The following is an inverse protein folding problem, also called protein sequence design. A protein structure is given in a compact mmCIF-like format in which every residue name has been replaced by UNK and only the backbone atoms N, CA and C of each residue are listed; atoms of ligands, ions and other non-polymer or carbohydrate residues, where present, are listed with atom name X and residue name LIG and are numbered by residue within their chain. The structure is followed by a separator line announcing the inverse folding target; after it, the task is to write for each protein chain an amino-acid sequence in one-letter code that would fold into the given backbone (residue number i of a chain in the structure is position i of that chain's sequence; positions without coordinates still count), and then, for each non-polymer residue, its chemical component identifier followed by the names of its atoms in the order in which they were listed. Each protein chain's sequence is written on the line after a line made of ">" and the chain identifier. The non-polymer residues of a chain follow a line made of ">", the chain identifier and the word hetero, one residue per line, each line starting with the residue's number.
data_IF_728727956997
#
_entry.id   IF_728727956997
#
_cell.length_a   1.000
_cell.length_b   1.000
_cell.length_c   1.000
_cell.angle_alpha   90.00
_cell.angle_beta   90.00
_cell.angle_gamma   90.00
#
_symmetry.space_group_name_H-M   'P 1'
#
loop_
_entity.id
_entity.type
_entity.pdbx_description
1 polymer ?
#
# COMPACT_ATOMS: atom_id res chain seq x y z
N UNK A 1 38.25 3.23 -25.58
CA UNK A 1 38.00 1.75 -25.34
C UNK A 1 38.37 1.47 -23.85
N UNK A 2 37.73 1.48 -22.51
CA UNK A 2 38.12 0.95 -21.18
C UNK A 2 36.48 1.15 -20.76
N UNK A 3 35.89 -0.39 -20.30
CA UNK A 3 35.24 -0.47 -19.82
C UNK A 3 35.34 -0.79 -18.12
N UNK A 4 34.66 -0.01 -17.09
CA UNK A 4 34.93 -0.15 -15.98
C UNK A 4 33.63 -1.06 -15.25
N UNK A 5 34.20 -1.97 -15.12
CA UNK A 5 33.27 -3.07 -14.04
C UNK A 5 33.79 -2.45 -12.49
N UNK A 6 31.66 -1.98 -12.33
CA UNK A 6 31.73 -1.90 -11.02
C UNK A 6 30.60 -3.08 -10.03
N UNK A 7 32.13 -3.67 -9.23
CA UNK A 7 31.35 -4.49 -8.27
C UNK A 7 30.00 -4.09 -7.32
N UNK A 8 28.99 -4.57 -7.14
CA UNK A 8 28.15 -4.04 -6.53
C UNK A 8 28.37 -4.78 -5.04
N UNK A 9 29.12 -4.77 -4.16
CA UNK A 9 29.10 -5.61 -2.68
C UNK A 9 27.95 -5.09 -1.79
N UNK A 10 26.98 -6.06 -1.65
CA UNK A 10 25.65 -6.44 -0.79
C UNK A 10 26.13 -5.89 0.77
N UNK A 11 25.79 -4.79 1.27
CA UNK A 11 25.67 -4.26 2.50
C UNK A 11 23.86 -4.55 2.67
N UNK A 12 23.88 -5.76 3.83
CA UNK A 12 22.39 -5.81 4.41
C UNK A 12 22.89 -5.13 5.22
N UNK A 13 21.45 -4.33 5.45
CA UNK A 13 21.12 -3.50 6.87
C UNK A 13 20.84 -4.31 7.55
N UNK A 14 21.03 -4.89 8.54
CA UNK A 14 20.38 -5.85 9.65
C UNK A 14 20.17 -4.42 10.49
N UNK A 15 18.03 -4.59 10.65
CA UNK A 15 17.63 -3.89 11.58
C UNK A 15 18.34 -4.27 12.97
N UNK A 16 19.24 -4.22 13.76
CA UNK A 16 19.23 -4.79 15.14
C UNK A 16 18.16 -4.03 16.08
N UNK A 17 17.35 -5.38 16.26
CA UNK A 17 16.61 -4.97 17.54
C UNK A 17 17.62 -5.65 19.08
N UNK A 18 18.01 -3.97 19.19
CA UNK A 18 18.41 -3.99 20.93
C UNK A 18 17.26 -5.31 21.99
N UNK A 19 17.60 -6.64 21.83
CA UNK A 19 17.02 -7.33 23.51
C UNK A 19 17.81 -6.66 25.08
N UNK A 20 17.79 -5.86 25.23
CA UNK A 20 17.85 -5.97 26.72
C UNK A 20 17.17 -6.35 27.90
N UNK A 21 17.81 -7.47 28.23
CA UNK A 21 18.44 -8.62 29.30
C UNK A 21 17.99 -7.81 30.56
N UNK A 22 17.69 -7.84 31.46
CA UNK A 22 17.53 -8.04 32.93
C UNK A 22 17.26 -8.97 33.23
N UNK A 23 17.61 -10.12 33.82
CA UNK A 23 17.19 -10.84 34.76
C UNK A 23 17.16 -10.96 36.00
N UNK A 24 15.98 -11.47 36.72
CA UNK A 24 16.30 -11.83 37.88
C UNK A 24 14.93 -13.80 38.13
N UNK A 25 16.01 -14.17 38.60
CA UNK A 25 15.37 -15.59 38.75
C UNK A 25 13.88 -15.85 39.66
N UNK A 26 13.31 -16.82 39.33
CA UNK A 26 12.85 -17.80 40.20
C UNK A 26 12.20 -19.22 39.09
N UNK A 27 12.56 -20.26 39.86
CA UNK A 27 12.29 -21.79 39.12
C UNK A 27 10.58 -21.42 39.17
N UNK A 28 9.85 -22.92 38.70
CA UNK A 28 9.64 -24.23 38.84
C UNK A 28 8.92 -24.62 37.52
N UNK A 29 8.83 -25.62 37.62
CA UNK A 29 8.30 -26.93 36.62
C UNK A 29 7.35 -27.29 35.39
N UNK A 30 8.76 -27.89 34.48
CA UNK A 30 7.96 -29.10 33.25
C UNK A 30 6.27 -29.47 33.52
N UNK A 31 5.41 -29.28 32.81
CA UNK A 31 4.18 -29.50 32.63
C UNK A 31 3.37 -29.90 31.00
N UNK A 32 4.07 -31.07 30.91
CA UNK A 32 3.70 -31.42 29.53
C UNK A 32 1.88 -31.79 29.45
N UNK A 33 1.45 -30.81 28.93
CA UNK A 33 0.06 -30.70 28.57
C UNK A 33 -0.05 -31.40 27.23
N UNK A 34 -1.25 -32.27 27.05
CA UNK A 34 -1.23 -33.31 25.68
C UNK A 34 -2.29 -32.01 24.90
N UNK A 35 -1.92 -32.08 23.68
CA UNK A 35 -2.59 -31.39 22.77
C UNK A 35 -3.92 -32.09 22.80
N UNK A 36 -5.27 -31.82 23.23
CA UNK A 36 -6.54 -31.99 22.74
C UNK A 36 -6.67 -30.89 21.29
N UNK A 37 -7.16 -31.96 19.97
CA UNK A 37 -7.65 -31.54 19.00
C UNK A 37 -8.69 -30.70 19.54
N UNK A 38 -8.61 -29.39 19.10
CA UNK A 38 -10.02 -28.59 18.87
C UNK A 38 -10.47 -28.31 17.33
N UNK A 39 -11.37 -29.37 17.16
CA UNK A 39 -12.00 -29.05 16.06
C UNK A 39 -11.60 -26.91 15.41
N UNK A 40 -10.91 -27.35 14.45
CA UNK A 40 -10.44 -26.37 13.46
C UNK A 40 -12.63 -25.29 12.99
N UNK A 41 -12.60 -24.12 14.06
CA UNK A 41 -13.92 -23.65 13.94
C UNK A 41 -13.46 -22.90 12.12
N UNK A 42 -14.04 -23.54 11.52
CA UNK A 42 -13.94 -22.76 9.49
C UNK A 42 -14.32 -21.93 10.23
N UNK A 43 -13.79 -20.99 9.59
CA UNK A 43 -14.48 -19.39 9.71
C UNK A 43 -15.15 -19.08 8.58
N UNK A 44 -16.16 -19.16 7.85
CA UNK A 44 -16.67 -19.13 6.97
C UNK A 44 -15.97 -17.99 5.69
N UNK A 45 -15.95 -18.59 4.69
CA UNK A 45 -15.00 -17.72 3.89
C UNK A 45 -16.58 -17.49 3.10
N UNK A 46 -17.10 -16.33 3.38
CA UNK A 46 -17.74 -15.57 2.27
C UNK A 46 -18.18 -13.96 2.42
N UNK A 47 -18.21 -13.43 1.36
CA UNK A 47 -18.68 -11.93 1.05
C UNK A 47 -19.99 -11.61 1.68
N UNK A 48 -20.42 -10.75 2.88
CA UNK A 48 -21.46 -10.88 3.52
C UNK A 48 -22.24 -10.40 2.87
N UNK A 49 -23.34 -11.33 2.83
CA UNK A 49 -24.64 -10.96 1.96
C UNK A 49 -25.60 -10.01 1.59
N UNK A 50 -25.50 -8.59 2.82
CA UNK A 50 -25.69 -7.91 2.79
C UNK A 50 -24.47 -6.42 1.91
N UNK A 51 -24.93 -5.56 1.13
CA UNK A 51 -24.06 -4.99 0.53
C UNK A 51 -23.56 -4.14 1.21
N UNK A 52 -22.02 -3.58 1.08
CA UNK A 52 -21.98 -1.85 1.58
C UNK A 52 -22.90 -0.98 1.37
N UNK A 53 -22.82 -0.02 2.37
CA UNK A 53 -23.70 0.75 1.96
C UNK A 53 -23.26 2.48 2.17
N UNK A 54 -22.80 2.73 1.35
CA UNK A 54 -22.32 3.91 1.36
C UNK A 54 -23.14 5.23 1.15
N UNK A 55 -22.56 5.87 1.86
CA UNK A 55 -22.80 7.57 2.39
C UNK A 55 -22.93 8.83 0.88
N UNK A 56 -21.85 8.21 0.73
CA UNK A 56 -21.54 9.07 -0.96
C UNK A 56 -22.34 9.62 -2.02
N UNK A 57 -22.26 9.99 -2.65
CA UNK A 57 -23.36 10.35 -3.99
C UNK A 57 -22.34 10.74 -5.06
N UNK A 58 -21.06 10.42 -4.96
CA UNK A 58 -20.12 10.94 -6.39
C UNK A 58 -19.29 12.08 -6.33
N UNK A 59 -19.88 12.85 -5.57
CA UNK A 59 -19.42 14.48 -5.33
C UNK A 59 -17.43 14.48 -5.07
N UNK A 60 -17.06 13.35 -4.15
CA UNK A 60 -15.94 13.02 -3.47
C UNK A 60 -15.01 12.30 -4.48
N UNK A 61 -15.32 11.86 -5.49
CA UNK A 61 -14.80 10.48 -6.19
C UNK A 61 -13.56 11.50 -7.27
N UNK A 62 -12.56 10.94 -6.78
CA UNK A 62 -11.02 11.20 -7.05
C UNK A 62 -11.10 10.35 -8.80
N UNK A 63 -10.74 11.66 -9.60
CA UNK A 63 -10.56 11.49 -11.20
C UNK A 63 -9.06 11.57 -11.75
N UNK A 64 -9.00 11.54 -12.69
CA UNK A 64 -7.46 11.75 -13.47
C UNK A 64 -7.83 12.64 -14.32
N UNK A 65 -7.07 14.01 -14.81
CA UNK A 65 -7.04 14.75 -15.78
C UNK A 65 -4.95 15.29 -15.98
N UNK A 66 -4.77 14.68 -17.07
CA UNK A 66 -3.53 14.46 -17.44
C UNK A 66 -2.83 14.14 -16.03
N UNK A 67 -1.82 14.95 -15.88
CA UNK A 67 -1.16 14.43 -14.66
C UNK A 67 -1.52 15.32 -13.16
N UNK A 68 -2.73 15.25 -12.92
CA UNK A 68 -3.47 15.59 -12.08
C UNK A 68 -4.40 14.94 -11.27
N UNK A 69 -4.75 14.35 -10.08
CA UNK A 69 -5.62 14.27 -9.29
C UNK A 69 -6.96 15.39 -9.54
N UNK A 70 -8.01 14.99 -9.26
CA UNK A 70 -9.34 15.97 -9.50
C UNK A 70 -10.34 15.03 -8.68
N UNK A 71 -11.20 16.09 -8.18
CA UNK A 71 -12.14 15.94 -7.60
C UNK A 71 -13.34 17.62 -8.21
N UNK A 72 -14.48 16.58 -8.89
CA UNK A 72 -15.44 17.39 -9.39
C UNK A 72 -14.21 18.56 -10.94
N UNK A 73 -14.41 19.73 -10.59
CA UNK A 73 -13.35 20.79 -11.49
C UNK A 73 -11.83 21.13 -10.84
N UNK A 74 -11.92 20.75 -9.64
CA UNK A 74 -10.76 20.75 -8.62
C UNK A 74 -9.41 20.03 -8.74
N UNK A 75 -8.46 20.59 -8.59
CA UNK A 75 -7.40 19.84 -8.45
C UNK A 75 -7.29 19.19 -6.53
N UNK A 76 -6.98 18.05 -6.75
CA UNK A 76 -6.48 17.31 -5.48
C UNK A 76 -5.11 16.97 -5.00
N UNK A 77 -4.37 17.23 -3.99
CA UNK A 77 -3.59 17.00 -3.84
C UNK A 77 -3.43 16.69 -1.84
N UNK A 78 -2.89 15.29 -2.06
CA UNK A 78 -2.97 13.96 -0.92
C UNK A 78 -1.63 14.41 -0.48
N UNK A 79 -2.58 15.45 0.90
CA UNK A 79 -1.80 15.36 2.44
C UNK A 79 -1.74 14.27 2.82
N UNK A 80 -0.92 12.83 2.29
CA UNK A 80 -1.25 11.69 2.74
C UNK A 80 -0.60 11.39 3.89
N UNK A 81 -0.58 10.17 4.43
CA UNK A 81 -0.17 9.50 5.67
C UNK A 81 -0.18 8.23 5.25
N UNK A 82 0.66 6.92 5.89
CA UNK A 82 1.75 5.99 5.86
C UNK A 82 -0.04 5.84 7.16
N UNK A 83 -0.75 5.19 7.32
CA UNK A 83 -1.92 4.55 8.79
C UNK A 83 -1.28 2.73 8.10
N UNK A 84 -0.47 1.94 8.27
CA UNK A 84 -0.73 0.68 7.13
C UNK A 84 -1.18 -0.17 7.99
N UNK A 85 -1.64 -0.04 9.57
CA UNK A 85 -2.16 -0.92 10.45
C UNK A 85 -2.05 -0.58 11.48
N UNK A 86 -3.46 -0.57 12.53
CA UNK A 86 -3.02 -0.70 13.92
C UNK A 86 -2.48 -2.00 14.47
N UNK A 87 -3.39 -3.13 14.05
CA UNK A 87 -2.22 -4.40 14.56
C UNK A 87 -2.08 -5.25 13.30
N UNK A 88 -0.79 -5.64 13.18
CA UNK A 88 -0.85 -6.07 11.97
C UNK A 88 -1.36 -7.36 11.79
N UNK A 89 -2.24 -7.63 10.74
CA UNK A 89 -3.08 -8.55 9.86
C UNK A 89 -4.56 -7.75 11.19
N UNK A 90 -4.82 -6.17 10.74
CA UNK A 90 -6.09 -6.58 11.47
C UNK A 90 -7.22 -6.92 11.01
N UNK A 91 -7.52 -6.95 9.96
CA UNK A 91 -8.67 -6.53 8.62
C UNK A 91 -9.05 -8.58 9.00
N UNK A 92 -10.71 -8.88 9.61
CA UNK A 92 -10.34 -10.55 9.25
C UNK A 92 -9.72 -11.03 11.11
N UNK A 93 -9.06 -10.18 11.52
CA UNK A 93 -8.30 -10.50 12.75
C UNK A 93 -7.95 -9.62 13.92
N UNK A 94 -7.31 -8.58 14.15
CA UNK A 94 -7.16 -7.67 15.13
C UNK A 94 -7.94 -6.58 15.22
N UNK A 95 -8.65 -6.20 14.49
CA UNK A 95 -9.10 -5.07 13.66
C UNK A 95 -10.13 -4.40 15.16
N UNK A 96 -9.64 -2.94 15.55
CA UNK A 96 -10.45 -2.58 16.42
C UNK A 96 -11.18 -1.26 15.82
N UNK A 97 -12.58 -0.93 16.08
CA UNK A 97 -13.42 0.12 15.72
C UNK A 97 -12.94 1.46 16.59
N UNK A 98 -12.86 1.58 18.02
CA UNK A 98 -12.67 2.34 18.26
C UNK A 98 -11.22 3.03 18.09
N UNK A 99 -10.42 2.29 17.97
CA UNK A 99 -8.87 3.00 17.33
C UNK A 99 -8.84 3.61 15.86
N UNK A 100 -9.61 2.90 15.20
CA UNK A 100 -9.61 3.25 13.95
C UNK A 100 -10.96 4.94 13.46
N UNK A 101 -11.75 4.87 14.51
CA UNK A 101 -12.90 5.92 14.62
C UNK A 101 -11.56 7.56 15.22
N UNK A 102 -10.95 6.89 16.89
CA UNK A 102 -10.05 7.59 16.90
C UNK A 102 -8.76 8.50 15.83
N UNK A 103 -8.57 7.59 15.47
CA UNK A 103 -7.21 7.52 14.70
C UNK A 103 -8.25 8.92 13.54
N UNK A 104 -8.39 8.09 12.51
CA UNK A 104 -9.12 9.15 11.63
C UNK A 104 -9.91 10.00 12.26
N UNK A 105 -10.41 10.44 12.74
CA UNK A 105 -10.88 11.53 13.62
C UNK A 105 -9.27 12.69 14.09
N UNK A 106 -8.77 12.32 13.85
CA UNK A 106 -7.26 12.87 14.59
C UNK A 106 -6.70 12.96 13.21
N UNK A 107 -6.78 12.11 12.70
CA UNK A 107 -5.95 12.74 11.10
C UNK A 107 -6.67 14.06 10.49
N UNK A 108 -7.72 13.44 10.37
CA UNK A 108 -8.69 14.35 9.77
C UNK A 108 -8.82 16.11 10.46
N UNK A 109 -8.70 15.59 11.73
CA UNK A 109 -8.66 17.30 12.48
C UNK A 109 -7.33 17.94 11.91
N UNK A 110 -6.59 17.17 11.88
CA UNK A 110 -4.85 17.68 11.64
C UNK A 110 -4.76 18.31 10.07
N UNK A 111 -5.63 18.05 9.51
CA UNK A 111 -5.61 17.80 8.03
C UNK A 111 -5.21 17.16 6.81
N UNK A 112 -5.03 16.09 7.59
CA UNK A 112 -4.95 14.59 6.56
C UNK A 112 -6.51 14.58 5.37
N UNK A 113 -6.08 14.05 4.87
CA UNK A 113 -7.27 13.75 3.50
C UNK A 113 -6.79 12.34 2.81
N UNK A 114 -5.64 11.76 3.17
CA UNK A 114 -5.63 10.35 2.99
C UNK A 114 -4.69 9.54 3.36
N UNK A 115 -4.97 8.19 3.29
CA UNK A 115 -4.36 7.58 4.01
C UNK A 115 -4.05 5.97 3.37
N UNK A 116 -3.20 5.76 2.98
CA UNK A 116 -2.10 4.41 2.58
C UNK A 116 -2.82 3.36 4.09
N UNK A 117 -2.96 2.39 3.84
CA UNK A 117 -3.69 1.02 4.68
C UNK A 117 -3.38 -0.31 4.08
N UNK A 118 -2.82 -0.90 4.46
CA UNK A 118 -2.76 -2.75 4.45
C UNK A 118 -3.74 -3.44 4.96
N UNK A 119 -4.27 -4.07 3.91
CA UNK A 119 -5.39 -4.87 4.48
C UNK A 119 -5.17 -6.37 3.84
N UNK A 120 -4.04 -6.68 3.93
CA UNK A 120 -3.94 -8.38 3.88
C UNK A 120 -2.56 -8.54 4.56
N UNK A 121 -1.92 -7.14 4.77
CA UNK A 121 -0.19 -7.75 5.19
C UNK A 121 0.98 -8.49 4.96
N UNK A 122 0.43 -9.66 5.78
CA UNK A 122 1.40 -10.70 4.99
C UNK A 122 0.10 -12.31 4.72
N UNK A 123 -1.20 -11.73 5.19
CA UNK A 123 -2.11 -12.76 4.51
C UNK A 123 -2.20 -14.13 5.59
N UNK A 124 -1.58 -13.82 6.84
CA UNK A 124 -1.75 -15.48 7.32
C UNK A 124 -3.33 -15.26 8.60
N UNK A 125 -3.88 -14.14 8.28
CA UNK A 125 -5.52 -14.02 8.45
C UNK A 125 -6.24 -13.24 7.63
N UNK A 126 -7.27 -13.95 8.03
CA UNK A 126 -8.46 -12.87 7.04
C UNK A 126 -8.27 -13.96 5.39
N UNK A 127 -7.33 -14.33 4.81
CA UNK A 127 -7.34 -14.73 4.04
C UNK A 127 -7.79 -16.59 3.32
N UNK A 128 -8.13 -17.15 2.73
CA UNK A 128 -7.95 -18.66 2.62
C UNK A 128 -7.20 -18.79 1.35
N UNK A 129 -6.01 -19.67 2.24
CA UNK A 129 -5.23 -19.74 1.05
C UNK A 129 -5.10 -21.26 1.69
N UNK A 130 -5.21 -21.54 0.67
CA UNK A 130 -4.47 -23.50 0.40
C UNK A 130 -3.19 -23.38 0.06
N UNK A 131 -2.42 -24.48 0.57
CA UNK A 131 -0.79 -24.95 0.56
C UNK A 131 -0.48 -25.10 -0.82
N UNK A 132 -1.52 -25.19 -1.82
CA UNK A 132 -1.01 -25.09 -3.48
C UNK A 132 -0.99 -24.30 -3.98
N UNK A 133 -1.32 -22.78 -2.99
CA UNK A 133 -1.81 -21.51 -3.78
C UNK A 133 -3.28 -21.37 -4.30
N UNK A 134 -4.21 -22.42 -4.39
CA UNK A 134 -5.43 -21.96 -4.58
C UNK A 134 -5.91 -21.14 -3.49
N UNK A 135 -6.49 -19.94 -3.75
CA UNK A 135 -7.02 -18.76 -2.85
C UNK A 135 -8.85 -19.02 -3.51
N UNK A 136 -9.17 -18.65 -2.20
CA UNK A 136 -10.81 -19.47 -2.52
C UNK A 136 -11.59 -18.42 -1.63
N UNK A 137 -10.60 -17.00 -1.50
CA UNK A 137 -11.32 -15.77 -0.87
C UNK A 137 -10.80 -14.85 0.41
N UNK A 138 -11.65 -14.26 0.86
CA UNK A 138 -11.38 -13.82 2.81
C UNK A 138 -12.80 -13.85 3.49
N UNK A 139 -12.04 -14.54 4.50
CA UNK A 139 -13.18 -14.44 5.47
C UNK A 139 -14.34 -13.51 5.49
N UNK A 140 -15.27 -14.07 6.23
CA UNK A 140 -16.52 -12.86 6.42
C UNK A 140 -16.08 -11.65 7.35
N UNK A 141 -15.60 -11.72 8.51
CA UNK A 141 -14.77 -10.84 9.20
C UNK A 141 -13.86 -9.94 8.59
N UNK A 142 -13.23 -10.39 7.19
CA UNK A 142 -12.34 -9.40 7.03
C UNK A 142 -12.93 -8.38 6.11
N UNK A 143 -14.61 -8.86 5.28
CA UNK A 143 -15.14 -7.99 4.44
C UNK A 143 -15.99 -6.93 5.68
N UNK A 144 -16.42 -7.56 7.02
CA UNK A 144 -17.12 -6.60 7.83
C UNK A 144 -16.36 -5.89 8.62
N UNK A 145 -15.08 -6.20 8.72
CA UNK A 145 -14.17 -5.44 9.56
C UNK A 145 -13.58 -4.08 8.39
N UNK A 146 -13.79 -4.04 6.71
CA UNK A 146 -13.42 -3.07 6.14
C UNK A 146 -14.95 -2.60 5.87
N UNK A 147 -15.76 -3.17 5.32
CA UNK A 147 -16.86 -2.26 6.10
C UNK A 147 -16.80 -1.10 6.85
N UNK A 148 -16.44 -1.33 7.92
CA UNK A 148 -16.23 -0.32 9.18
C UNK A 148 -15.31 0.26 9.17
N UNK A 149 -14.06 0.15 8.21
CA UNK A 149 -13.06 1.30 8.15
C UNK A 149 -13.72 2.09 6.99
N UNK A 150 -14.21 0.88 5.91
CA UNK A 150 -14.69 2.36 5.11
C UNK A 150 -16.19 3.55 5.39
N UNK A 151 -16.87 2.85 6.17
CA UNK A 151 -17.98 4.01 7.13
C UNK A 151 -17.18 4.90 7.46
N UNK A 152 -15.88 4.62 8.38
CA UNK A 152 -15.09 5.90 8.74
C UNK A 152 -14.47 6.68 7.93
N UNK A 153 -14.06 6.02 6.67
CA UNK A 153 -13.19 7.06 5.77
C UNK A 153 -14.27 7.84 5.23
N UNK A 154 -15.52 7.72 5.28
CA UNK A 154 -16.59 8.81 4.87
C UNK A 154 -17.26 9.76 5.59
N UNK A 155 -16.97 9.01 6.66
CA UNK A 155 -17.36 10.28 8.19
C UNK A 155 -16.38 11.17 8.42
N UNK A 156 -15.26 10.84 8.35
CA UNK A 156 -13.80 11.57 8.37
C UNK A 156 -13.08 12.27 7.08
N UNK A 157 -13.71 12.04 5.84
CA UNK A 157 -13.14 12.25 4.90
C UNK A 157 -11.78 12.06 4.41
N UNK A 158 -11.62 10.86 4.65
CA UNK A 158 -9.97 9.98 4.04
C UNK A 158 -10.10 9.15 3.26
N UNK A 159 -9.46 9.91 2.08
CA UNK A 159 -8.99 8.63 1.23
C UNK A 159 -8.47 7.65 1.26
N UNK A 160 -9.16 6.36 1.15
CA UNK A 160 -7.64 5.16 1.67
C UNK A 160 -7.79 4.78 0.43
N UNK A 161 -6.09 4.36 0.46
CA UNK A 161 -5.17 4.04 -0.78
C UNK A 161 -5.08 2.53 0.06
N UNK A 162 -5.80 1.28 -0.37
CA UNK A 162 -5.94 0.10 -0.07
C UNK A 162 -4.78 -0.29 -0.31
N UNK A 163 -3.80 -0.66 0.14
CA UNK A 163 -2.84 -1.76 -0.21
C UNK A 163 -2.92 -3.19 0.11
N UNK A 164 -3.09 -3.72 -0.94
CA UNK A 164 -3.72 -5.69 -0.98
C UNK A 164 -2.43 -6.33 -0.74
N UNK A 165 -1.54 -6.55 -0.90
CA UNK A 165 -0.44 -7.37 -0.65
C UNK A 165 0.77 -6.63 -0.60
N UNK A 166 1.54 -7.27 0.41
CA UNK A 166 3.04 -6.77 0.90
C UNK A 166 3.80 -7.98 0.31
N UNK A 167 5.23 -7.37 -0.40
CA UNK A 167 6.39 -8.33 -0.09
C UNK A 167 6.44 -9.25 1.06
N UNK A 168 5.69 -8.99 2.39
CA UNK A 168 5.83 -9.60 3.42
C UNK A 168 4.90 -11.15 3.02
N UNK A 169 4.25 -10.86 2.38
CA UNK A 169 3.30 -12.17 1.73
C UNK A 169 4.13 -13.36 1.45
N UNK A 170 5.23 -12.67 0.85
CA UNK A 170 6.59 -14.04 0.22
C UNK A 170 7.69 -14.34 1.42
N UNK A 171 7.90 -13.58 2.63
CA UNK A 171 8.58 -13.66 3.63
C UNK A 171 8.99 -14.98 4.28
N UNK A 172 10.25 -15.72 3.83
CA UNK A 172 9.64 -17.64 4.61
C UNK A 172 9.78 -17.51 5.64
N UNK A 173 9.78 -16.71 6.50
CA UNK A 173 9.15 -16.84 7.95
C UNK A 173 7.92 -16.61 8.18
N UNK A 174 6.90 -16.24 7.23
CA UNK A 174 5.39 -16.28 7.68
C UNK A 174 5.12 -17.39 6.93
N UNK A 175 3.73 -17.49 7.61
CA UNK A 175 3.11 -18.76 7.88
C UNK A 175 2.44 -19.07 6.41
N UNK A 176 2.10 -18.41 5.34
CA UNK A 176 1.38 -18.97 4.76
C UNK A 176 2.39 -18.56 3.42
N UNK A 177 3.66 -18.63 3.43
CA UNK A 177 4.71 -17.74 2.07
C UNK A 177 4.61 -18.57 1.06
N UNK A 178 4.60 -19.96 1.48
CA UNK A 178 4.87 -21.19 -0.28
C UNK A 178 3.92 -21.19 -1.03
N UNK A 179 2.80 -20.91 -0.22
CA UNK A 179 1.38 -20.68 -0.75
C UNK A 179 0.66 -19.50 -1.35
N UNK A 180 1.46 -18.25 -0.90
CA UNK A 180 1.76 -16.89 -1.63
C UNK A 180 2.36 -17.10 -2.65
N UNK A 181 3.47 -17.58 -2.71
CA UNK A 181 4.80 -17.05 -3.99
C UNK A 181 3.99 -18.77 -5.21
N UNK A 182 3.47 -19.94 -4.76
CA UNK A 182 2.87 -20.67 -5.64
C UNK A 182 2.18 -19.96 -6.38
N UNK A 183 0.90 -19.37 -5.95
CA UNK A 183 -0.35 -18.48 -6.32
C UNK A 183 0.41 -17.51 -7.55
N UNK A 184 1.37 -16.95 -7.18
CA UNK A 184 1.86 -15.36 -7.79
C UNK A 184 2.35 -16.36 -9.18
N UNK A 185 3.21 -17.42 -8.86
CA UNK A 185 3.77 -18.37 -10.06
C UNK A 185 3.11 -18.73 -11.16
N UNK A 186 1.66 -19.13 -10.84
CA UNK A 186 0.87 -19.92 -11.31
C UNK A 186 -0.39 -18.38 -11.79
N UNK A 187 -0.64 -18.84 -13.34
CA UNK A 187 -1.36 -18.04 -13.89
C UNK A 187 -3.52 -18.18 -13.52
N UNK A 188 -3.38 -19.52 -13.12
CA UNK A 188 -4.99 -19.74 -13.29
C UNK A 188 -4.96 -19.31 -11.53
N UNK A 189 -3.78 -19.67 -10.49
CA UNK A 189 -4.03 -19.28 -9.13
C UNK A 189 -4.30 -17.83 -8.84
N UNK A 190 -3.44 -16.67 -9.91
CA UNK A 190 -3.61 -15.75 -10.05
C UNK A 190 -4.95 -15.07 -10.41
N UNK A 191 -5.25 -15.67 -11.29
CA UNK A 191 -6.91 -15.74 -11.46
C UNK A 191 -7.91 -15.69 -10.55
N UNK A 192 -7.88 -16.89 -9.84
CA UNK A 192 -8.57 -17.04 -8.96
C UNK A 192 -8.40 -16.07 -7.41
N UNK A 193 -7.30 -15.31 -7.32
CA UNK A 193 -7.31 -14.05 -5.90
C UNK A 193 -7.89 -12.93 -7.25
N UNK A 194 -7.95 -12.48 -8.17
CA UNK A 194 -8.10 -11.58 -9.04
C UNK A 194 -9.76 -11.96 -8.87
N UNK A 195 -10.64 -12.83 -9.18
CA UNK A 195 -11.94 -13.21 -8.67
C UNK A 195 -12.53 -13.44 -7.69
N UNK A 196 -11.85 -13.88 -6.84
CA UNK A 196 -12.23 -13.77 -5.69
C UNK A 196 -11.73 -12.93 -4.40
N UNK A 197 -10.96 -12.17 -4.58
CA UNK A 197 -11.24 -10.84 -4.05
C UNK A 197 -10.62 -9.55 -4.91
N UNK A 198 -9.80 -9.79 -5.49
CA UNK A 198 -9.92 -8.33 -6.10
C UNK A 198 -11.21 -7.66 -6.97
N UNK A 199 -11.89 -8.97 -7.24
CA UNK A 199 -13.17 -8.12 -7.82
C UNK A 199 -14.04 -7.68 -7.16
N UNK A 200 -14.43 -8.49 -5.75
CA UNK A 200 -15.30 -8.58 -4.97
C UNK A 200 -14.83 -6.99 -4.06
N UNK A 201 -13.48 -6.57 -3.89
CA UNK A 201 -13.27 -5.76 -3.29
C UNK A 201 -13.83 -4.31 -4.07
N UNK A 202 -13.26 -4.27 -5.47
CA UNK A 202 -14.03 -2.97 -6.13
C UNK A 202 -15.18 -3.04 -6.37
N UNK A 203 -15.98 -4.21 -6.50
CA UNK A 203 -17.78 -4.00 -6.64
C UNK A 203 -18.50 -3.56 -5.33
N UNK A 204 -17.82 -4.26 -4.31
CA UNK A 204 -18.14 -3.78 -3.01
C UNK A 204 -17.89 -2.18 -2.41
N UNK A 205 -16.75 -1.80 -2.32
CA UNK A 205 -16.38 -0.80 -1.90
C UNK A 205 -16.25 0.64 -2.50
N UNK A 206 -16.24 -0.01 -4.12
CA UNK A 206 -16.01 1.23 -5.45
C UNK A 206 -16.92 2.16 -5.35
N UNK A 207 -17.89 2.14 -4.48
CA UNK A 207 -18.83 2.98 -4.63
C UNK A 207 -19.00 4.15 -3.37
N UNK A 208 -18.14 3.77 -3.08
CA UNK A 208 -17.69 4.99 -1.52
C UNK A 208 -16.78 5.56 -2.63
N UNK A 209 -16.69 7.50 -2.34
CA UNK A 209 -15.88 8.49 -3.19
C UNK A 209 -14.54 8.09 -2.18
N UNK A 210 -14.42 7.65 -1.04
CA UNK A 210 -12.91 7.56 -0.43
C UNK A 210 -12.35 6.53 -0.18
N UNK A 211 -12.83 5.49 -1.18
CA UNK A 211 -12.07 4.23 -1.96
C UNK A 211 -11.53 5.17 -3.15
N UNK A 212 -10.71 5.53 -3.10
CA UNK A 212 -10.22 6.18 -4.20
C UNK A 212 -8.97 5.26 -5.28
N UNK A 213 -8.03 4.55 -4.27
CA UNK A 213 -6.60 3.40 -5.25
C UNK A 213 -6.84 1.93 -4.41
N UNK A 214 -6.96 1.53 -5.37
CA UNK A 214 -6.04 0.07 -5.34
C UNK A 214 -4.33 -0.11 -5.28
N UNK A 215 -3.75 -0.05 -4.29
CA UNK A 215 -2.46 0.00 -4.10
C UNK A 215 -1.73 -1.95 -4.31
N UNK A 216 -1.58 -2.47 -5.44
CA UNK A 216 -1.87 -4.07 -6.05
C UNK A 216 -0.43 -4.80 -4.24
N UNK A 217 0.28 -4.10 -4.05
CA UNK A 217 1.83 -4.42 -3.33
C UNK A 217 2.63 -3.28 -3.14
N UNK A 218 2.93 -3.49 -1.74
CA UNK A 218 4.09 -2.74 -1.02
C UNK A 218 5.40 -3.73 -1.65
N UNK A 219 6.21 -2.62 -1.83
CA UNK A 219 7.33 -2.81 -2.16
C UNK A 219 8.13 -4.05 -3.06
N UNK A 220 7.46 -4.22 -4.02
CA UNK A 220 8.05 -5.66 -4.99
C UNK A 220 8.91 -6.01 -5.09
N UNK A 221 9.62 -4.78 -5.25
CA UNK A 221 11.14 -4.54 -5.21
C UNK A 221 12.11 -5.74 -4.25
N UNK A 222 11.85 -6.08 -2.87
CA UNK A 222 12.22 -6.88 -2.29
C UNK A 222 11.59 -8.46 -2.51
N UNK A 223 10.48 -8.78 -3.17
CA UNK A 223 10.39 -10.30 -3.53
C UNK A 223 11.83 -10.32 -4.29
N UNK A 224 11.95 -9.58 -5.74
CA UNK A 224 12.51 -9.63 -6.41
C UNK A 224 14.25 -9.89 -6.13
N UNK A 225 14.54 -8.92 -5.27
CA UNK A 225 15.61 -8.59 -4.48
C UNK A 225 16.54 -9.47 -3.57
N UNK A 226 15.69 -10.05 -2.54
CA UNK A 226 15.78 -11.01 -1.63
C UNK A 226 15.37 -12.59 -1.15
N UNK A 227 16.11 -13.13 -1.09
CA UNK A 227 16.09 -14.36 -1.12
C UNK A 227 15.33 -14.78 0.03
N UNK A 228 15.22 -14.60 0.71
CA UNK A 228 13.72 -14.76 2.25
C UNK A 228 12.45 -14.19 1.53
N UNK A 229 12.40 -13.55 0.54
CA UNK A 229 10.93 -13.34 -0.45
C UNK A 229 11.01 -14.03 -1.58
N UNK A 230 12.11 -15.08 -1.46
CA UNK A 230 12.05 -16.02 -3.16
C UNK A 230 12.70 -15.16 -4.12
N UNK A 231 13.09 -14.40 -4.40
CA UNK A 231 13.47 -13.88 -5.50
C UNK A 231 12.97 -13.96 -6.82
N UNK A 232 11.63 -13.56 -7.08
CA UNK A 232 10.76 -14.08 -7.57
C UNK A 232 11.09 -13.41 -8.96
N UNK A 233 11.23 -13.97 -10.13
CA UNK A 233 10.99 -12.79 -11.76
C UNK A 233 9.76 -12.15 -11.67
N UNK A 234 10.66 -10.41 -12.21
CA UNK A 234 9.34 -9.87 -12.50
C UNK A 234 7.68 -10.06 -12.85
N UNK A 235 8.08 -10.60 -14.05
CA UNK A 235 7.13 -11.57 -15.12
C UNK A 235 5.84 -12.17 -14.08
N UNK A 236 6.34 -12.92 -13.04
CA UNK A 236 5.40 -13.45 -12.17
C UNK A 236 4.19 -11.94 -11.57
N UNK A 237 4.96 -11.48 -11.02
CA UNK A 237 4.42 -10.14 -10.49
C UNK A 237 3.75 -8.85 -11.65
N UNK A 238 4.23 -8.49 -12.54
CA UNK A 238 3.47 -7.89 -13.79
C UNK A 238 2.54 -8.35 -14.69
N UNK A 239 2.54 -10.44 -14.31
CA UNK A 239 1.44 -10.61 -14.50
C UNK A 239 -0.16 -10.41 -13.68
N UNK A 240 -0.02 -10.82 -12.22
CA UNK A 240 -0.84 -10.46 -11.65
C UNK A 240 -1.04 -8.81 -11.41
N UNK A 241 0.05 -8.20 -11.52
CA UNK A 241 -0.45 -6.78 -11.80
C UNK A 241 -1.29 -5.96 -12.88
N UNK A 242 -1.06 -6.68 -14.36
CA UNK A 242 -1.68 -6.57 -15.29
C UNK A 242 -3.36 -7.13 -15.38
N UNK A 243 -3.13 -8.03 -14.51
CA UNK A 243 -4.65 -9.06 -14.14
C UNK A 243 -5.59 -8.43 -13.46
N UNK A 244 -5.07 -8.26 -12.35
CA UNK A 244 -5.44 -7.24 -11.40
C UNK A 244 -5.82 -5.84 -11.78
N UNK A 245 -4.99 -5.28 -12.24
CA UNK A 245 -5.34 -4.20 -13.00
C UNK A 245 -6.55 -3.73 -13.98
N UNK A 246 -6.73 -4.90 -14.85
CA UNK A 246 -7.62 -4.99 -16.10
C UNK A 246 -8.91 -5.21 -15.76
N UNK A 247 -9.07 -6.58 -14.69
CA UNK A 247 -10.15 -6.32 -13.79
C UNK A 247 -10.53 -5.99 -13.17
N UNK A 248 -9.87 -4.48 -12.10
CA UNK A 248 -10.30 -3.38 -11.63
C UNK A 248 -11.25 -2.72 -12.65
N UNK A 249 -10.17 -2.10 -13.36
CA UNK A 249 -10.61 -0.84 -14.75
C UNK A 249 -12.44 -1.36 -15.32
N UNK A 250 -12.23 -3.01 -15.44
CA UNK A 250 -13.25 -3.97 -15.95
C UNK A 250 -14.88 -3.73 -14.93
N UNK A 251 -14.68 -3.15 -13.71
CA UNK A 251 -15.54 -3.72 -12.62
C UNK A 251 -15.55 -2.43 -12.11
N UNK A 252 -14.98 -1.35 -11.99
CA UNK A 252 -14.94 0.02 -11.12
C UNK A 252 -14.41 1.41 -11.64
N UNK A 253 -14.43 2.10 -11.05
CA UNK A 253 -13.26 3.33 -11.73
C UNK A 253 -12.41 3.85 -10.19
N UNK A 254 -12.32 2.70 -9.77
CA UNK A 254 -11.35 2.52 -8.47
C UNK A 254 -9.71 2.68 -9.18
N UNK A 255 -9.02 3.65 -9.11
CA UNK A 255 -7.36 3.56 -9.41
C UNK A 255 -6.78 2.63 -9.11
N UNK A 256 -5.91 2.03 -9.89
CA UNK A 256 -4.96 1.37 -9.73
C UNK A 256 -3.32 1.94 -9.48
N UNK A 257 -2.45 1.86 -8.71
CA UNK A 257 -1.28 1.65 -8.47
C UNK A 257 -0.21 0.63 -8.23
N UNK A 258 1.01 0.35 -8.26
CA UNK A 258 2.20 -0.70 -7.07
C UNK A 258 2.61 0.44 -6.57
N UNK A 259 3.26 0.17 -4.80
CA UNK A 259 3.98 1.10 -4.13
C UNK A 259 5.06 0.68 -4.26
N UNK A 260 5.98 0.92 -5.39
CA UNK A 260 7.22 0.50 -5.62
C UNK A 260 8.67 1.33 -4.73
N UNK A 261 9.27 0.34 -3.80
CA UNK A 261 10.64 0.84 -2.80
C UNK A 261 11.11 1.51 -3.62
N UNK A 262 11.40 1.32 -4.57
CA UNK A 262 12.41 2.55 -5.39
C UNK A 262 12.02 2.75 -7.00
N UNK A 263 12.49 4.15 -7.02
CA UNK A 263 12.26 4.56 -8.73
C UNK A 263 13.34 3.29 -9.54
N UNK A 264 13.57 3.00 -8.80
CA UNK A 264 14.67 2.01 -9.78
C UNK A 264 14.30 0.89 -10.66
N UNK A 265 12.93 0.33 -10.48
CA UNK A 265 11.89 -0.31 -11.34
C UNK A 265 10.34 0.71 -11.82
N UNK A 266 10.81 1.98 -11.48
CA UNK A 266 9.42 2.74 -11.78
C UNK A 266 10.30 3.76 -13.18
N UNK A 267 11.06 3.40 -13.44
CA UNK A 267 11.95 4.30 -14.51
C UNK A 267 12.81 4.03 -15.21
N UNK A 268 12.45 4.50 -16.59
CA UNK A 268 13.48 3.84 -17.82
C UNK A 268 15.31 4.43 -17.76
N UNK A 269 15.18 5.57 -17.09
CA UNK A 269 16.40 5.55 -16.56
C UNK A 269 17.15 5.38 -16.04
N UNK A 270 16.61 4.16 -15.30
CA UNK A 270 17.29 2.85 -14.32
C UNK A 270 17.41 1.69 -14.54
N UNK A 271 16.28 0.86 -14.31
CA UNK A 271 16.37 -0.72 -14.56
C UNK A 271 15.38 -0.90 -15.40
N UNK A 272 14.14 0.09 -15.65
CA UNK A 272 13.21 -0.03 -16.82
C UNK A 272 11.47 0.43 -15.92
N UNK A 273 10.42 0.66 -16.34
CA UNK A 273 9.44 1.16 -15.60
C UNK A 273 8.61 -0.19 -15.61
N UNK A 274 8.56 -1.08 -14.09
CA UNK A 274 8.19 -2.69 -14.51
C UNK A 274 6.32 -2.99 -15.03
N UNK A 275 5.98 -1.13 -14.43
CA UNK A 275 4.39 -1.05 -14.39
C UNK A 275 4.22 -0.35 -14.95
N UNK A 276 4.90 0.16 -16.03
CA UNK A 276 4.30 0.94 -17.13
C UNK A 276 3.04 0.37 -18.47
N UNK A 277 2.19 0.76 -18.94
CA UNK A 277 1.26 0.72 -20.05
C UNK A 277 1.57 -0.90 -20.51
N UNK A 278 2.92 -0.32 -21.51
CA UNK A 278 3.27 -0.95 -22.02
C UNK A 278 3.83 -2.68 -21.99
N UNK A 279 4.65 -2.61 -20.13
CA UNK A 279 5.14 -4.01 -19.76
C UNK A 279 3.78 -4.85 -19.32
N UNK A 280 2.71 -4.03 -18.86
CA UNK A 280 1.80 -4.59 -18.53
C UNK A 280 0.68 -5.19 -19.15
N UNK A 281 0.45 -4.43 -20.25
CA UNK A 281 -0.16 -4.83 -21.78
C UNK A 281 0.36 -5.86 -22.54
N UNK A 282 2.05 -5.78 -22.53
CA UNK A 282 2.43 -7.20 -23.10
C UNK A 282 2.55 -8.86 -22.45
N UNK A 283 1.83 -8.21 -21.25
CA UNK A 283 2.44 -9.69 -20.57
C UNK A 283 0.81 -10.19 -20.56
N UNK A 284 0.12 -9.80 -20.69
CA UNK A 284 -1.16 -10.07 -21.02
C UNK A 284 -1.53 -11.37 -22.02
N UNK A 285 -1.68 -12.43 -22.24
CA UNK A 285 -2.74 -12.87 -23.09
C UNK A 285 -3.76 -13.85 -22.68
N UNK A 286 -4.62 -14.62 -23.63
CA UNK A 286 -5.89 -15.10 -23.81
C UNK A 286 -6.75 -13.65 -23.87
N UNK A 287 -8.04 -14.14 -23.84
CA UNK A 287 -9.39 -12.92 -23.79
C UNK A 287 -10.14 -13.29 -22.66
N UNK A 288 -9.92 -13.06 -21.57
CA UNK A 288 -10.18 -13.32 -20.47
C UNK A 288 -10.12 -11.65 -19.49
N UNK A 289 -8.93 -10.70 -19.91
CA UNK A 289 -9.10 -9.77 -19.47
C UNK A 289 -8.42 -8.95 -20.75
N UNK A 290 -9.20 -7.83 -21.34
CA UNK A 290 -9.26 -6.86 -21.81
C UNK A 290 -7.70 -6.41 -21.82
N UNK A 291 -6.80 -6.26 -22.59
CA UNK A 291 -5.06 -5.68 -21.89
C UNK A 291 -5.38 -4.17 -22.41
N UNK A 292 -6.24 -3.37 -22.94
CA UNK A 292 -5.97 -2.03 -23.34
C UNK A 292 -6.76 -1.63 -21.43
N UNK A 293 -7.23 -2.41 -20.50
CA UNK A 293 -7.14 -2.18 -19.33
C UNK A 293 -5.99 -2.26 -18.22
N UNK A 294 -5.17 -2.71 -18.62
CA UNK A 294 -4.20 -3.14 -18.01
C UNK A 294 -2.58 -2.06 -17.81
N UNK A 295 -3.09 -0.84 -16.96
CA UNK A 295 -2.17 0.08 -16.68
C UNK A 295 -2.71 0.37 -15.03
N UNK A 296 -1.42 1.11 -14.40
CA UNK A 296 -1.44 1.86 -13.92
C UNK A 296 -1.84 3.24 -13.98
N UNK A 297 -3.33 3.71 -12.79
CA UNK A 297 -3.37 5.26 -13.03
C UNK A 297 -1.99 6.23 -12.45
N UNK A 298 -1.57 5.99 -11.75
CA UNK A 298 -0.46 6.38 -10.91
C UNK A 298 0.74 6.10 -10.66
N UNK A 299 1.76 6.76 -10.47
CA UNK A 299 2.88 6.26 -9.90
C UNK A 299 2.93 6.79 -8.53
N UNK A 300 3.26 5.64 -7.57
CA UNK A 300 4.16 5.54 -6.24
C UNK A 300 5.19 5.49 -5.75
N UNK A 301 6.13 5.96 -6.08
CA UNK A 301 7.41 5.44 -5.66
C UNK A 301 7.37 5.84 -4.40
N UNK A 302 8.37 5.17 -3.48
CA UNK A 302 8.81 5.57 -1.86
C UNK A 302 10.08 6.25 -2.01
N UNK A 303 10.47 6.47 -1.25
CA UNK A 303 11.56 6.80 -0.77
C UNK A 303 12.24 7.38 0.53
N UNK A 304 13.84 6.44 0.54
CA UNK A 304 14.33 6.93 2.12
C UNK A 304 15.52 7.24 1.91
N UNK A 305 15.94 7.64 3.19
CA UNK A 305 17.66 8.58 2.72
C UNK A 305 18.84 7.34 2.29
N UNK A 306 18.91 6.70 2.68
CA UNK A 306 19.97 5.53 2.10
C UNK A 306 19.66 4.98 0.33
N UNK A 307 18.62 5.73 0.03
CA UNK A 307 19.01 6.18 -1.66
C UNK A 307 19.09 7.12 -2.14
N UNK A 308 19.39 8.05 -1.45
CA UNK A 308 20.06 9.28 -2.19
C UNK A 308 21.07 9.68 -3.06
N UNK A 309 21.75 8.46 -2.25
CA UNK A 309 23.58 8.90 -3.23
C UNK A 309 23.25 7.82 -4.07
N UNK A 310 21.92 6.90 -4.38
CA UNK A 310 21.83 5.88 -5.50
C UNK A 310 21.35 6.60 -6.47
N UNK A 311 20.03 6.88 -6.03
CA UNK A 311 19.06 7.34 -7.12
C UNK A 311 18.53 8.87 -7.20
N UNK A 312 18.94 9.63 -5.85
CA UNK A 312 18.48 10.99 -6.06
C UNK A 312 17.86 11.49 -5.03
N UNK A 313 17.21 12.69 -4.46
CA UNK A 313 16.12 13.19 -3.87
C UNK A 313 14.63 13.75 -4.48
N UNK A 314 13.75 13.33 -4.03
CA UNK A 314 12.55 13.41 -5.13
C UNK A 314 11.75 14.84 -4.85
N UNK A 315 12.34 15.17 -3.68
CA UNK A 315 11.98 16.76 -3.10
C UNK A 315 12.56 17.43 -3.79
N UNK A 316 13.62 17.31 -4.30
CA UNK A 316 14.07 18.98 -4.99
C UNK A 316 13.92 18.87 -6.33
N UNK A 317 13.02 17.69 -7.12
CA UNK A 317 13.14 17.45 -8.40
C UNK A 317 11.40 17.16 -8.76
N UNK A 318 11.02 17.94 -9.96
CA UNK A 318 9.80 17.42 -10.39
C UNK A 318 9.66 15.68 -10.81
N UNK A 319 8.59 14.95 -10.61
CA UNK A 319 8.06 13.71 -10.63
C UNK A 319 8.96 13.05 -12.04
N UNK A 320 8.60 14.28 -13.25
CA UNK A 320 9.39 13.72 -14.53
C UNK A 320 11.01 14.07 -14.22
N UNK A 321 11.83 14.58 -13.69
CA UNK A 321 12.96 14.87 -13.84
C UNK A 321 13.61 13.84 -12.43
N UNK A 322 12.92 13.61 -11.48
CA UNK A 322 13.07 12.29 -11.02
C UNK A 322 13.64 11.20 -11.42
N UNK A 323 12.38 10.65 -12.61
CA UNK A 323 12.85 9.87 -13.51
C UNK A 323 11.44 9.39 -14.10
N UNK A 324 10.47 9.61 -13.46
CA UNK A 324 8.82 8.84 -13.66
C UNK A 324 8.79 9.65 -15.04
N UNK A 325 7.82 9.24 -15.91
CA UNK A 325 7.74 9.07 -17.25
C UNK A 325 7.17 10.36 -17.81
N UNK A 326 6.32 11.17 -16.53
CA UNK A 326 5.35 12.40 -16.87
C UNK A 326 3.95 12.29 -17.06
N UNK A 327 3.72 11.31 -17.61
CA UNK A 327 2.04 10.65 -18.50
C UNK A 327 1.22 10.74 -17.31
N UNK A 328 1.37 10.34 -16.15
CA UNK A 328 0.50 10.34 -14.72
C UNK A 328 0.58 10.90 -13.82
N UNK A 329 -0.47 11.52 -12.97
CA UNK A 329 -0.21 11.82 -11.71
C UNK A 329 0.74 11.19 -10.79
N UNK A 330 1.92 11.34 -10.08
CA UNK A 330 2.51 10.91 -9.13
C UNK A 330 2.69 11.21 -7.37
N UNK A 331 2.83 10.25 -6.77
CA UNK A 331 2.56 10.62 -5.29
C UNK A 331 4.41 10.09 -4.83
N UNK A 332 4.70 10.46 -3.68
CA UNK A 332 6.12 9.99 -2.82
C UNK A 332 4.89 8.63 -1.63
N UNK A 333 4.73 7.34 -2.17
CA UNK A 333 4.51 7.22 -1.42
C UNK A 333 4.02 6.34 -0.13
N UNK A 334 5.86 6.24 0.30
CA UNK A 334 6.21 6.63 1.73
C UNK A 334 7.56 7.25 1.24
N UNK A 335 7.91 7.79 2.34
CA UNK A 335 8.81 8.47 2.84
C UNK A 335 9.19 8.38 4.66
N UNK A 336 10.34 8.71 5.16
CA UNK A 336 10.22 8.43 7.07
C UNK A 336 9.92 9.99 7.35
N UNK A 337 9.10 9.68 8.43
CA UNK A 337 9.12 10.97 8.89
C UNK A 337 10.29 11.42 9.81
N UNK A 338 11.41 10.83 10.22
CA UNK A 338 12.41 10.96 10.97
C UNK A 338 13.42 9.95 10.18
N UNK A 339 14.41 10.73 9.75
CA UNK A 339 15.95 9.79 9.39
C UNK A 339 16.82 10.06 10.00
N UNK A 340 17.52 9.09 11.24
CA UNK A 340 18.73 9.68 11.98
C UNK A 340 20.28 10.06 11.38
N UNK A 341 19.99 9.50 10.06
CA UNK A 341 21.33 9.40 9.27
C UNK A 341 21.49 10.59 8.65
N UNK A 342 21.00 11.45 8.35
CA UNK A 342 20.84 12.91 7.90
C UNK A 342 20.05 14.23 7.97
N UNK A 343 20.41 15.19 7.42
CA UNK A 343 19.72 16.56 7.82
C UNK A 343 18.11 16.53 7.04
N UNK A 344 17.27 15.20 6.89
CA UNK A 344 16.02 14.84 6.09
C UNK A 344 15.01 16.01 6.89
N UNK A 345 14.23 16.70 6.39
CA UNK A 345 13.21 17.28 7.17
C UNK A 345 11.48 17.19 6.38
N UNK A 346 10.21 16.10 7.16
CA UNK A 346 9.40 16.31 6.39
C UNK A 346 8.67 17.46 5.96
N UNK A 347 8.85 18.28 7.10
CA UNK A 347 7.86 19.23 7.03
C UNK A 347 8.24 20.29 5.73
N UNK A 348 9.74 20.69 5.20
CA UNK A 348 10.22 21.16 4.01
C UNK A 348 9.81 20.11 3.05
N UNK A 349 9.95 18.73 3.25
CA UNK A 349 10.00 17.53 1.40
C UNK A 349 8.20 17.51 1.56
N UNK A 350 7.17 17.38 2.37
CA UNK A 350 5.68 17.73 1.97
C UNK A 350 5.64 19.18 1.10
N UNK A 351 6.17 20.44 1.39
CA UNK A 351 6.24 21.45 1.03
C UNK A 351 6.89 21.82 -0.44
N UNK A 352 8.21 21.37 -0.30
CA UNK A 352 8.91 20.54 -1.52
C UNK A 352 8.51 19.84 -2.62
N UNK A 353 7.94 18.50 -2.23
CA UNK A 353 6.98 17.91 -3.07
C UNK A 353 5.85 18.82 -3.99
N UNK A 354 5.24 20.21 -3.28
CA UNK A 354 3.76 20.29 -3.46
C UNK A 354 4.60 21.02 -4.72
N UNK A 355 5.84 22.18 -4.32
CA UNK A 355 6.22 22.81 -5.18
C UNK A 355 7.01 22.31 -6.31
N UNK A 356 7.26 21.27 -6.77
CA UNK A 356 7.82 20.90 -7.51
C UNK A 356 6.83 19.59 -8.77
N UNK A 357 5.82 19.67 -7.83
CA UNK A 357 4.22 19.04 -9.12
C UNK A 357 4.26 17.63 -9.03
N UNK A 358 4.68 17.36 -7.42
CA UNK A 358 4.24 16.07 -6.61
C UNK A 358 2.69 16.04 -6.96
N UNK A 359 1.87 15.26 -6.69
CA UNK A 359 0.80 15.23 -6.53
C UNK A 359 0.00 14.98 -4.72
N UNK A 360 0.82 14.22 -4.12
CA UNK A 360 1.09 14.00 -3.11
C UNK A 360 2.03 13.50 -2.49
N UNK A 361 2.31 13.40 -0.63
CA UNK A 361 3.13 12.83 -0.23
C UNK A 361 2.22 11.80 1.43
N UNK A 362 2.88 10.45 1.50
CA UNK A 362 2.60 9.75 2.06
C UNK A 362 3.57 8.86 3.45
N UNK A 363 3.98 10.16 4.31
CA UNK A 363 4.90 9.97 5.34
C UNK A 363 4.54 8.59 6.37
N UNK A 364 6.14 7.88 6.70
CA UNK A 364 5.59 6.66 7.21
C UNK A 364 6.21 7.03 8.84
N UNK A 365 4.94 6.95 9.85
CA UNK A 365 4.09 6.59 9.51
C UNK A 365 2.96 7.36 10.81
N UNK A 366 1.78 6.99 11.16
CA UNK A 366 1.22 6.98 12.47
C UNK A 366 0.73 6.46 13.45
N UNK A 367 0.89 4.83 12.76
CA UNK A 367 0.45 4.27 13.57
C UNK A 367 1.28 2.85 13.61
N UNK A 368 1.30 1.79 14.84
CA UNK A 368 2.02 0.76 14.94
C UNK A 368 3.05 1.22 16.04
N UNK A 369 4.40 0.46 15.72
CA UNK A 369 5.30 0.28 16.88
C UNK A 369 6.66 1.29 15.60
N UNK A 370 7.35 2.06 16.84
CA UNK A 370 8.27 2.66 16.03
C UNK A 370 9.33 2.03 15.77
N UNK A 371 9.45 1.92 14.39
CA UNK A 371 10.63 1.56 13.77
C UNK A 371 11.75 1.94 13.38
N UNK A 372 12.19 3.28 13.93
CA UNK A 372 13.18 4.10 13.93
C UNK A 372 12.93 5.33 12.38
N UNK A 373 11.80 5.13 11.76
CA UNK A 373 11.20 6.04 11.06
C UNK A 373 10.42 6.97 11.00
N UNK A 374 10.09 7.04 12.50
CA UNK A 374 9.11 8.19 13.33
C UNK A 374 7.50 7.90 13.04
N UNK A 375 7.22 8.56 14.12
CA UNK A 375 5.77 8.45 14.47
C UNK A 375 4.68 9.83 14.23
N UNK A 376 3.42 9.27 14.30
CA UNK A 376 2.78 10.64 13.68
C UNK A 376 3.01 11.81 14.14
N UNK A 377 3.64 12.14 15.66
CA UNK A 377 4.06 13.51 15.90
C UNK A 377 5.10 13.87 15.29
N UNK A 378 6.20 13.56 14.73
CA UNK A 378 7.15 13.38 13.93
C UNK A 378 6.45 14.03 12.35
N UNK A 379 5.36 13.89 12.29
CA UNK A 379 4.61 14.00 10.85
C UNK A 379 3.73 15.13 10.69
N UNK A 380 2.54 15.10 12.06
CA UNK A 380 2.09 16.50 12.19
C UNK A 380 2.39 17.73 11.93
N UNK A 381 3.46 18.35 11.98
CA UNK A 381 3.70 19.33 12.01
C UNK A 381 3.72 19.99 10.47
N UNK A 382 4.23 18.78 8.93
CA UNK A 382 3.69 18.62 7.86
C UNK A 382 2.37 18.99 7.72
N UNK A 383 1.93 18.17 7.73
CA UNK A 383 0.11 18.09 7.74
C UNK A 383 -0.12 19.65 8.23
N UNK A 384 -0.26 19.94 9.24
CA UNK A 384 -0.66 21.11 9.30
C UNK A 384 0.06 22.46 8.90
N UNK A 385 1.19 22.06 8.36
CA UNK A 385 1.88 22.97 7.43
C UNK A 385 1.05 23.38 6.07
N UNK A 386 1.09 22.21 5.73
CA UNK A 386 -0.16 22.27 4.08
C UNK A 386 -0.91 22.44 4.22
N UNK A 387 -2.00 22.04 4.94
CA UNK A 387 -3.19 22.50 5.43
C UNK A 387 -3.31 24.30 5.25
N UNK A 388 -2.17 25.08 5.51
CA UNK A 388 -1.99 26.09 5.88
C UNK A 388 -2.00 27.00 4.78
N UNK A 389 -1.02 26.06 3.56
CA UNK A 389 -0.47 26.02 2.11
C UNK A 389 -1.56 25.75 1.16
N UNK A 390 -2.23 24.79 0.90
CA UNK A 390 -3.15 24.24 0.02
C UNK A 390 -4.82 23.78 0.66
N UNK A 391 -4.99 24.07 1.81
CA UNK A 391 -6.55 23.35 2.32
C UNK A 391 -7.52 23.50 1.16
N UNK A 392 -7.54 24.01 0.06
CA UNK A 392 -8.45 24.49 -1.31
C UNK A 392 -8.84 23.10 -2.25
N UNK A 393 -6.75 22.66 -1.77
CA UNK A 393 -6.52 20.83 -2.83
C UNK A 393 -6.61 20.28 -1.81
N UNK A 394 -6.60 20.32 -0.14
CA UNK A 394 -6.55 18.74 0.25
C UNK A 394 -7.75 18.87 0.88
N UNK A 395 -9.11 19.46 0.56
CA UNK A 395 -10.06 19.35 0.79
C UNK A 395 -11.04 20.42 -0.36
N UNK A 396 -10.82 20.03 -1.27
CA UNK A 396 -11.77 20.76 -2.42
C UNK A 396 -13.33 20.83 -2.33
N UNK A 397 -13.92 20.02 -1.69
CA UNK A 397 -15.17 20.11 -1.13
C UNK A 397 -15.65 21.11 -0.15
N UNK A 398 -14.47 21.31 0.21
CA UNK A 398 -14.42 21.92 1.81
C UNK A 398 -14.44 20.74 2.78
N UNK A 399 -13.44 21.00 3.87
CA UNK A 399 -13.03 19.96 5.05
C UNK A 399 -14.43 20.40 6.15
N UNK A 400 -14.87 19.12 6.21
CA UNK A 400 -15.85 18.75 7.30
C UNK A 400 -15.85 19.43 8.66
N UNK A 401 -16.45 19.69 9.67
CA UNK A 401 -16.65 19.95 10.76
C UNK A 401 -17.15 18.27 11.62
N UNK A 402 -16.06 17.94 12.47
CA UNK A 402 -16.19 16.19 12.59
C UNK A 402 -16.47 16.17 14.47
#
# INVERSE_FOLDING_TARGET
>A
MKVKQWLASSLAVLMLVSTVGCGDNSSSSKAESKATNSSAVVSETAMPEKDYATTTDGSAKVKIDGTKFMVGDKELWFNGVNAPWDKWNDFGGGFNFEFWQDHFQKLHNSGVNAARIWIICNGDVGMAISADGTFDGATTAHWEDLDNLFYLAEQYQIYIMATVQSFDNFKDQNQNYQAWRTLIQDSDKTDMFVDNYIVPLVQRYGKSDYFWSVDLCNEPDWIVENEECGKLDWSYLEQYYAKAAAAIHANSDVLVTVGLGMIKYNSDSQQGNKISDSELQSVLSGDKYDKSLAYVDFYSTHWYTWMQGMWGYPFSESPTDFGLDGTKPCVIGECPAVASDSDFDITSAYEDAYNNGWNGVFAWKTSGQDDGCGLWQDIQPAIEKMAGICEDKIFPNGKKAV
#
